data_IF_963688392089
#
_entry.id   IF_963688392089
#
_cell.length_a   1.000
_cell.length_b   1.000
_cell.length_c   1.000
_cell.angle_alpha   90.00
_cell.angle_beta   90.00
_cell.angle_gamma   90.00
#
_symmetry.space_group_name_H-M   'P 1'
#
loop_
_entity.id
_entity.type
_entity.pdbx_description
1 polymer ?
#
# COMPACT_ATOMS: atom_id res chain seq x y z
N UNK A 1 8.75 29.92 -10.43
CA UNK A 1 9.46 31.02 -9.62
C UNK A 1 9.09 30.86 -8.37
N UNK A 2 8.99 30.44 -7.38
CA UNK A 2 10.30 30.28 -6.93
C UNK A 2 10.96 28.89 -6.19
N UNK A 3 12.59 29.01 -5.92
CA UNK A 3 13.11 28.20 -4.69
C UNK A 3 12.67 26.53 -4.61
N UNK A 4 13.21 25.82 -5.17
CA UNK A 4 13.38 23.90 -4.98
C UNK A 4 14.80 24.52 -4.19
N UNK A 5 15.26 24.65 -2.96
CA UNK A 5 15.85 24.28 -2.28
C UNK A 5 16.04 22.95 -1.79
N UNK A 6 16.67 22.03 -3.27
CA UNK A 6 17.85 21.37 -2.57
C UNK A 6 18.80 21.14 -0.86
N UNK A 7 18.05 21.09 0.15
CA UNK A 7 18.71 20.79 1.07
C UNK A 7 19.69 19.71 1.15
N UNK A 8 21.19 19.65 1.43
CA UNK A 8 21.87 19.14 1.22
C UNK A 8 22.43 18.80 2.78
N UNK A 9 21.46 17.93 3.25
CA UNK A 9 21.39 17.65 4.99
C UNK A 9 20.56 16.94 5.65
N UNK A 10 20.24 15.48 4.83
CA UNK A 10 19.96 14.59 5.74
C UNK A 10 21.21 13.37 5.39
N UNK A 11 21.96 13.54 6.36
CA UNK A 11 22.85 12.68 7.49
C UNK A 11 21.62 11.14 7.26
N UNK A 12 21.19 10.18 6.72
CA UNK A 12 20.63 8.77 7.15
C UNK A 12 21.16 8.46 8.66
N UNK A 13 20.78 8.60 9.33
CA UNK A 13 21.18 8.20 10.70
C UNK A 13 21.70 7.25 10.45
N UNK A 14 23.15 6.62 10.49
CA UNK A 14 24.01 5.42 10.11
C UNK A 14 23.60 4.94 11.14
N UNK A 15 23.32 3.69 10.39
CA UNK A 15 23.65 2.01 11.19
C UNK A 15 23.16 2.07 12.63
N UNK A 16 21.47 2.13 12.84
CA UNK A 16 21.40 1.57 14.24
C UNK A 16 21.87 0.23 14.52
N UNK A 17 23.24 0.00 14.33
CA UNK A 17 24.13 -1.23 14.56
C UNK A 17 23.55 -1.70 16.21
N UNK A 18 22.15 -2.18 16.38
CA UNK A 18 21.88 -3.02 17.50
C UNK A 18 22.85 -3.49 17.90
N UNK A 19 24.13 -2.65 18.72
CA UNK A 19 24.57 -3.75 19.14
C UNK A 19 24.22 -4.22 20.59
N UNK A 20 24.23 -6.17 19.84
CA UNK A 20 23.27 -6.96 20.81
C UNK A 20 23.94 -6.89 21.81
N UNK A 21 23.04 -6.19 23.32
CA UNK A 21 23.83 -6.14 24.63
C UNK A 21 23.88 -7.55 25.13
N UNK A 22 24.94 -7.85 25.50
CA UNK A 22 25.07 -8.81 25.86
C UNK A 22 24.53 -9.44 27.08
N UNK A 23 24.07 -8.40 27.95
CA UNK A 23 23.37 -8.52 29.47
C UNK A 23 21.84 -8.71 29.56
N UNK A 24 21.19 -8.62 27.94
CA UNK A 24 19.44 -9.17 28.19
C UNK A 24 19.94 -10.95 28.36
N UNK A 25 19.07 -11.44 28.90
CA UNK A 25 18.65 -12.80 29.17
C UNK A 25 17.66 -12.97 27.98
N UNK A 26 18.57 -13.90 27.22
CA UNK A 26 18.10 -14.99 26.08
C UNK A 26 16.33 -15.24 26.83
N UNK A 27 15.78 -15.40 25.71
CA UNK A 27 14.01 -14.90 25.72
C UNK A 27 13.42 -16.47 25.00
N UNK A 28 12.91 -17.47 25.09
CA UNK A 28 12.37 -18.25 24.10
C UNK A 28 10.77 -17.56 23.67
N UNK A 29 10.65 -17.91 22.41
CA UNK A 29 9.39 -17.67 21.67
C UNK A 29 8.13 -18.13 22.47
N UNK A 30 6.66 -17.91 22.33
CA UNK A 30 6.26 -18.27 22.88
C UNK A 30 5.40 -19.84 21.82
N UNK A 31 5.20 -19.18 20.36
CA UNK A 31 5.11 -20.08 19.40
C UNK A 31 5.86 -21.05 19.23
N UNK A 32 7.31 -21.04 19.02
CA UNK A 32 8.31 -21.30 18.38
C UNK A 32 8.98 -21.57 19.90
N UNK A 33 8.63 -22.61 20.75
CA UNK A 33 9.37 -22.86 22.15
C UNK A 33 10.43 -24.05 21.59
N UNK A 34 11.44 -24.07 22.90
CA UNK A 34 12.26 -25.21 22.99
C UNK A 34 12.01 -26.34 22.46
N UNK A 35 12.36 -27.30 21.55
CA UNK A 35 11.82 -28.09 21.41
C UNK A 35 11.11 -28.71 20.29
N UNK A 36 10.81 -28.12 19.48
CA UNK A 36 9.66 -27.76 18.62
C UNK A 36 10.01 -28.15 17.56
N UNK A 37 11.36 -27.90 17.27
CA UNK A 37 12.14 -28.11 15.89
C UNK A 37 13.83 -28.74 16.30
N UNK A 38 14.43 -28.87 15.28
CA UNK A 38 15.86 -29.44 15.59
C UNK A 38 16.75 -28.21 14.71
N UNK A 39 16.53 -27.05 14.65
CA UNK A 39 16.99 -25.89 14.27
C UNK A 39 16.84 -24.81 15.45
N UNK A 40 17.45 -24.02 15.92
CA UNK A 40 17.32 -22.53 16.51
C UNK A 40 17.83 -21.59 15.62
N UNK A 41 16.96 -20.66 15.39
CA UNK A 41 16.79 -19.35 15.22
C UNK A 41 17.15 -18.23 16.35
N UNK A 42 17.82 -17.53 16.30
CA UNK A 42 18.31 -16.32 17.06
C UNK A 42 18.00 -15.23 16.26
N UNK A 43 16.60 -14.08 17.03
CA UNK A 43 16.53 -12.72 16.11
C UNK A 43 17.49 -12.05 17.05
N UNK A 44 18.01 -10.59 16.28
CA UNK A 44 18.61 -9.46 16.59
C UNK A 44 18.18 -9.28 17.64
N UNK A 45 17.22 -9.29 18.24
CA UNK A 45 16.79 -8.82 20.09
C UNK A 45 16.89 -10.05 20.94
N UNK A 46 17.47 -10.98 20.98
CA UNK A 46 17.92 -12.12 21.51
C UNK A 46 16.68 -13.13 21.86
N UNK A 47 15.44 -13.58 20.89
CA UNK A 47 14.70 -13.92 20.94
C UNK A 47 14.96 -15.34 20.31
N UNK A 48 14.69 -16.57 20.97
CA UNK A 48 15.37 -17.49 20.10
C UNK A 48 13.55 -18.75 19.50
N UNK A 49 13.81 -18.77 18.53
CA UNK A 49 13.07 -19.68 17.55
C UNK A 49 13.12 -21.01 17.21
N UNK A 50 12.63 -22.17 17.53
CA UNK A 50 12.94 -23.73 17.47
C UNK A 50 11.61 -23.83 16.16
N UNK A 51 12.27 -24.35 15.10
CA UNK A 51 11.60 -24.84 13.72
C UNK A 51 12.16 -25.77 13.41
N UNK A 52 11.34 -26.65 12.60
CA UNK A 52 11.97 -27.68 11.72
C UNK A 52 12.84 -27.74 10.60
N UNK A 53 14.29 -27.81 10.50
CA UNK A 53 15.04 -27.43 9.20
C UNK A 53 14.29 -27.91 8.08
N UNK A 54 14.05 -28.81 8.08
CA UNK A 54 13.12 -29.35 6.37
C UNK A 54 11.77 -28.59 6.29
N UNK A 55 10.86 -28.12 6.67
CA UNK A 55 10.02 -26.67 6.74
C UNK A 55 10.87 -25.61 6.11
N UNK A 56 12.03 -25.01 6.54
CA UNK A 56 12.54 -23.98 6.03
C UNK A 56 13.23 -24.52 4.86
N UNK A 57 13.64 -25.56 4.32
CA UNK A 57 14.54 -25.81 2.94
C UNK A 57 12.93 -25.93 2.13
N UNK A 58 12.42 -26.29 2.77
CA UNK A 58 11.29 -26.43 1.71
C UNK A 58 10.02 -25.13 1.03
N UNK A 59 10.58 -24.36 2.29
CA UNK A 59 9.68 -23.61 2.06
C UNK A 59 11.06 -21.61 1.40
N UNK A 60 11.43 -21.80 1.86
CA UNK A 60 13.14 -21.13 1.56
C UNK A 60 13.91 -21.40 0.90
N UNK A 61 13.90 -20.86 -0.44
CA UNK A 61 15.29 -21.12 -1.44
C UNK A 61 16.34 -21.05 -0.71
N UNK A 62 16.57 -19.67 0.19
CA UNK A 62 17.66 -19.66 0.61
C UNK A 62 18.35 -20.54 2.20
N UNK A 63 17.61 -20.85 2.91
CA UNK A 63 17.96 -22.42 3.31
C UNK A 63 17.89 -23.24 2.77
N UNK A 64 17.35 -23.86 1.37
CA UNK A 64 17.53 -24.77 0.92
C UNK A 64 18.95 -25.12 0.86
N UNK A 65 19.74 -23.98 0.16
CA UNK A 65 20.91 -23.61 -0.77
C UNK A 65 21.93 -23.97 0.58
N UNK A 66 21.63 -23.01 1.32
CA UNK A 66 22.61 -23.22 2.61
C UNK A 66 22.68 -25.02 3.47
N UNK A 67 21.47 -25.34 3.65
CA UNK A 67 21.54 -26.57 3.85
C UNK A 67 21.84 -27.77 3.02
N UNK A 68 22.23 -27.56 1.87
CA UNK A 68 22.70 -28.12 0.78
C UNK A 68 24.57 -28.45 0.59
N UNK A 69 24.81 -27.68 1.61
CA UNK A 69 26.45 -27.27 1.77
C UNK A 69 26.40 -28.60 2.22
N UNK A 70 28.10 -29.12 2.02
CA UNK A 70 28.28 -30.09 2.72
C UNK A 70 29.15 -29.71 4.22
N UNK A 71 28.37 -30.04 5.42
CA UNK A 71 29.01 -29.93 6.68
C UNK A 71 30.52 -30.58 6.68
N UNK A 72 31.58 -29.34 7.02
CA UNK A 72 32.73 -29.84 7.16
C UNK A 72 32.42 -31.22 8.17
N UNK A 73 32.99 -32.44 7.44
CA UNK A 73 32.84 -33.44 8.79
C UNK A 73 33.92 -33.14 9.61
N UNK A 74 34.21 -32.52 10.83
CA UNK A 74 35.04 -32.61 11.76
C UNK A 74 35.43 -34.10 12.23
N UNK A 75 36.10 -34.89 11.20
CA UNK A 75 36.45 -36.01 11.15
C UNK A 75 37.36 -36.33 12.61
N UNK A 76 37.88 -35.12 13.75
CA UNK A 76 39.15 -35.77 14.16
C UNK A 76 38.67 -35.53 15.73
N UNK A 77 37.72 -35.76 16.65
CA UNK A 77 37.65 -36.24 17.66
C UNK A 77 36.31 -37.42 17.94
N UNK A 78 36.41 -38.63 17.68
CA UNK A 78 35.65 -40.05 17.73
C UNK A 78 35.90 -40.61 18.99
N UNK A 79 36.68 -39.95 19.84
CA UNK A 79 36.98 -40.68 21.29
C UNK A 79 36.28 -40.30 22.15
N UNK A 80 34.86 -41.15 22.67
CA UNK A 80 34.50 -40.87 23.87
C UNK A 80 33.65 -39.78 24.92
N UNK A 81 32.31 -39.55 24.71
CA UNK A 81 31.58 -38.36 25.13
C UNK A 81 29.78 -38.44 24.20
N UNK A 82 28.86 -39.18 25.35
CA UNK A 82 27.81 -39.39 24.70
C UNK A 82 27.02 -37.81 24.39
N UNK A 83 26.89 -37.46 23.06
CA UNK A 83 26.99 -36.26 22.62
C UNK A 83 25.55 -36.01 22.82
N UNK A 84 25.23 -34.93 23.76
CA UNK A 84 24.06 -34.41 24.02
C UNK A 84 23.78 -33.81 22.61
N UNK A 85 22.87 -33.81 21.78
CA UNK A 85 22.29 -33.50 20.56
C UNK A 85 22.03 -31.92 20.66
N UNK A 86 23.24 -31.21 20.17
CA UNK A 86 23.31 -29.74 20.18
C UNK A 86 22.64 -29.05 18.95
N UNK A 87 21.27 -28.57 19.50
CA UNK A 87 20.41 -28.04 18.45
C UNK A 87 21.69 -27.11 17.36
N UNK A 88 21.37 -27.05 16.10
CA UNK A 88 22.24 -25.98 15.48
C UNK A 88 21.62 -24.46 15.44
N UNK A 89 22.20 -23.69 15.91
CA UNK A 89 21.79 -22.37 16.73
C UNK A 89 22.38 -21.76 14.68
N UNK A 90 21.70 -20.76 14.72
CA UNK A 90 21.88 -19.85 13.21
C UNK A 90 21.34 -18.23 13.80
N UNK A 91 21.87 -17.38 13.87
CA UNK A 91 21.94 -16.37 14.35
C UNK A 91 21.30 -15.14 12.82
N UNK A 92 20.03 -14.66 13.09
CA UNK A 92 18.93 -14.28 11.96
C UNK A 92 19.23 -12.95 12.46
N UNK A 93 19.31 -12.19 10.92
CA UNK A 93 19.33 -10.36 10.61
C UNK A 93 17.78 -9.76 10.52
N UNK A 94 16.90 -10.14 11.74
CA UNK A 94 15.41 -10.29 12.02
C UNK A 94 15.53 -9.42 13.03
N UNK A 95 14.52 -8.57 13.38
CA UNK A 95 13.75 -8.41 14.80
C UNK A 95 12.88 -9.63 14.98
N UNK A 96 12.67 -10.10 16.40
CA UNK A 96 11.75 -10.94 16.79
C UNK A 96 10.48 -11.27 16.43
N UNK A 97 9.51 -10.00 16.33
CA UNK A 97 8.42 -9.57 15.65
C UNK A 97 8.40 -10.19 13.95
N UNK A 98 9.13 -9.64 13.59
CA UNK A 98 9.18 -9.89 12.14
C UNK A 98 9.65 -11.40 11.74
N UNK A 99 10.39 -11.88 12.76
CA UNK A 99 11.04 -13.41 12.26
C UNK A 99 9.78 -14.25 13.00
N UNK A 100 9.39 -13.78 14.03
CA UNK A 100 7.72 -14.30 14.18
C UNK A 100 7.03 -14.89 13.02
N UNK A 101 6.25 -13.28 12.46
CA UNK A 101 5.36 -13.42 11.32
C UNK A 101 5.87 -14.31 10.06
N UNK A 102 7.37 -14.10 9.88
CA UNK A 102 7.93 -14.84 8.97
C UNK A 102 7.88 -16.37 8.38
N UNK A 103 7.97 -17.15 10.30
CA UNK A 103 8.36 -18.17 10.51
C UNK A 103 6.78 -18.85 10.86
N UNK A 104 5.48 -17.75 11.05
CA UNK A 104 3.91 -18.34 10.79
C UNK A 104 3.48 -18.58 9.48
N UNK A 105 4.10 -18.09 8.51
CA UNK A 105 4.19 -18.53 7.25
C UNK A 105 4.46 -19.77 6.64
N UNK A 106 5.75 -20.44 7.56
CA UNK A 106 6.31 -21.57 7.03
C UNK A 106 5.63 -22.54 7.51
N UNK A 107 5.72 -22.39 8.78
CA UNK A 107 4.73 -23.30 10.18
C UNK A 107 2.97 -23.78 9.72
N UNK A 108 2.73 -24.70 9.00
CA UNK A 108 1.66 -24.89 8.28
C UNK A 108 0.09 -24.84 9.28
N UNK A 109 0.61 -25.39 10.87
CA UNK A 109 -0.24 -25.79 11.79
C UNK A 109 -0.42 -23.71 12.88
N UNK A 110 0.24 -22.68 11.94
CA UNK A 110 0.17 -21.75 12.72
C UNK A 110 -0.80 -20.40 11.84
N UNK A 111 -1.86 -19.66 12.49
CA UNK A 111 -2.82 -19.02 11.53
C UNK A 111 -1.77 -17.94 11.23
N UNK A 112 -1.75 -18.10 9.92
CA UNK A 112 -1.14 -16.76 8.73
C UNK A 112 -1.39 -15.19 9.50
N UNK A 113 -0.36 -14.98 9.60
CA UNK A 113 -0.57 -13.67 10.53
C UNK A 113 -1.27 -12.27 9.43
N UNK A 114 -2.02 -11.10 10.14
CA UNK A 114 -2.69 -10.21 9.59
C UNK A 114 -1.56 -9.33 9.20
N UNK A 115 -1.89 -8.59 7.98
CA UNK A 115 -1.48 -7.70 7.33
C UNK A 115 -1.42 -6.69 7.90
N UNK A 116 -0.02 -6.38 9.00
CA UNK A 116 0.07 -5.11 9.94
C UNK A 116 1.29 -3.87 9.15
N UNK A 117 0.77 -2.91 8.63
CA UNK A 117 1.70 -1.97 8.35
C UNK A 117 2.42 -1.19 8.52
N UNK A 118 2.90 -1.78 10.22
CA UNK A 118 3.97 -1.11 10.50
C UNK A 118 5.37 -2.68 10.44
N UNK A 119 5.04 -3.83 9.97
CA UNK A 119 5.67 -4.90 10.19
C UNK A 119 5.86 -5.36 8.64
N UNK A 120 4.75 -5.13 7.74
CA UNK A 120 4.80 -5.61 6.87
C UNK A 120 5.71 -5.52 5.19
N UNK A 121 6.46 -4.08 5.83
CA UNK A 121 7.84 -3.92 4.66
C UNK A 121 8.69 -4.96 5.34
N UNK A 122 9.15 -4.87 6.66
CA UNK A 122 10.14 -5.32 6.74
C UNK A 122 10.04 -6.87 6.57
N UNK A 123 9.05 -7.21 6.49
CA UNK A 123 8.12 -8.57 6.42
C UNK A 123 8.91 -9.11 4.67
N UNK A 124 8.35 -8.44 3.85
CA UNK A 124 8.59 -8.60 2.59
C UNK A 124 10.00 -8.55 2.16
N UNK A 125 10.76 -7.38 3.00
CA UNK A 125 12.27 -7.71 2.48
C UNK A 125 13.04 -8.70 2.94
N UNK A 126 12.74 -9.37 4.27
CA UNK A 126 13.41 -10.80 4.49
C UNK A 126 12.47 -11.63 3.38
N UNK A 127 11.42 -11.79 2.88
CA UNK A 127 10.75 -12.50 1.55
C UNK A 127 11.59 -12.59 0.79
N UNK A 128 12.08 -11.41 -0.05
CA UNK A 128 12.61 -11.34 -1.00
C UNK A 128 13.96 -11.44 -0.73
N UNK A 129 15.29 -11.39 0.64
CA UNK A 129 16.11 -11.92 0.59
C UNK A 129 16.33 -13.36 0.79
N UNK A 130 15.76 -13.97 1.95
CA UNK A 130 15.44 -15.33 2.32
C UNK A 130 14.60 -16.23 1.03
N UNK A 131 14.11 -15.69 -0.49
CA UNK A 131 13.41 -16.43 -1.33
C UNK A 131 12.35 -16.96 -0.94
N UNK A 132 11.50 -16.44 0.08
CA UNK A 132 10.08 -16.96 0.05
C UNK A 132 8.92 -16.18 -0.25
N UNK A 133 8.89 -16.95 -1.52
CA UNK A 133 7.51 -16.96 -2.24
C UNK A 133 6.16 -16.67 -1.68
N UNK A 134 6.00 -17.69 -1.14
CA UNK A 134 4.55 -18.10 0.05
C UNK A 134 4.00 -16.81 0.68
N UNK A 135 5.17 -16.20 1.41
CA UNK A 135 4.44 -14.61 1.72
C UNK A 135 4.64 -13.44 0.91
N UNK A 136 4.83 -13.59 -0.38
CA UNK A 136 4.90 -12.38 -1.38
C UNK A 136 3.45 -12.66 -2.06
N UNK A 137 3.07 -13.95 -1.95
CA UNK A 137 1.86 -14.55 -2.84
C UNK A 137 0.83 -13.89 -1.73
N UNK A 138 1.18 -14.45 -0.26
CA UNK A 138 -0.25 -13.81 0.40
C UNK A 138 -0.47 -12.29 0.88
N UNK A 139 0.73 -11.35 0.41
CA UNK A 139 0.87 -10.33 0.62
C UNK A 139 0.09 -9.29 -0.65
N UNK A 140 0.21 -10.01 -1.61
CA UNK A 140 -0.44 -9.96 -3.09
C UNK A 140 -2.22 -10.18 -2.80
N UNK A 141 -2.39 -11.11 -2.46
CA UNK A 141 -3.98 -11.67 -2.45
C UNK A 141 -4.03 -10.83 -1.08
N UNK A 142 -3.55 -10.67 0.05
CA UNK A 142 -4.15 -10.00 1.47
C UNK A 142 -4.38 -8.25 0.92
N UNK A 143 -3.80 -7.82 0.05
CA UNK A 143 -3.84 -5.99 -0.14
C UNK A 143 -4.73 -5.35 -0.52
N UNK A 144 -5.84 -6.66 -1.59
CA UNK A 144 -7.27 -6.73 -1.73
C UNK A 144 -8.52 -6.48 -0.77
N UNK A 145 -8.06 -7.60 0.05
CA UNK A 145 -9.61 -8.22 1.20
C UNK A 145 -9.65 -6.95 2.38
N UNK A 146 -10.83 -6.89 2.38
CA UNK A 146 -11.12 -6.55 3.48
C UNK A 146 -11.25 -7.38 4.41
N UNK A 147 -10.66 -7.28 6.22
CA UNK A 147 -10.69 -7.81 6.71
C UNK A 147 -11.78 -8.29 8.09
N UNK A 148 -12.45 -9.02 7.98
CA UNK A 148 -13.38 -9.26 8.95
C UNK A 148 -12.49 -9.62 10.52
N UNK A 149 -12.63 -8.55 11.35
CA UNK A 149 -12.00 -9.03 12.94
C UNK A 149 -13.09 -10.43 13.33
N UNK A 150 -12.21 -11.33 13.44
CA UNK A 150 -13.27 -12.79 14.03
C UNK A 150 -13.75 -12.28 15.75
N UNK A 151 -13.04 -11.98 16.51
CA UNK A 151 -13.22 -11.74 17.46
C UNK A 151 -14.61 -10.11 17.87
N UNK A 152 -14.31 -8.95 16.98
CA UNK A 152 -15.13 -7.55 16.90
C UNK A 152 -16.41 -7.76 16.33
N UNK A 153 -16.46 -8.66 15.07
CA UNK A 153 -17.08 -9.23 13.56
C UNK A 153 -17.26 -7.39 12.89
N UNK A 154 -16.20 -6.40 13.04
CA UNK A 154 -15.74 -5.22 12.47
C UNK A 154 -15.16 -5.65 11.57
N UNK A 155 -15.45 -5.07 10.24
CA UNK A 155 -14.68 -5.14 8.87
C UNK A 155 -13.51 -3.93 9.16
N UNK A 156 -12.28 -4.65 9.23
CA UNK A 156 -11.47 -4.02 9.07
C UNK A 156 -11.09 -3.05 7.78
N UNK A 157 -10.86 -2.36 6.89
CA UNK A 157 -10.51 -2.04 5.94
C UNK A 157 -9.37 -2.82 5.73
N UNK A 158 -8.89 -3.03 3.83
CA UNK A 158 -7.71 -3.50 3.18
C UNK A 158 -6.68 -2.70 3.39
N UNK A 159 -5.09 -3.12 3.18
CA UNK A 159 -4.13 -2.16 3.46
C UNK A 159 -4.25 -1.34 2.50
N UNK A 160 -4.79 -1.82 0.63
CA UNK A 160 -4.64 -0.89 -0.16
C UNK A 160 -5.61 0.66 0.44
N UNK A 161 -6.52 0.22 1.02
CA UNK A 161 -7.40 1.31 1.21
C UNK A 161 -6.80 2.23 2.53
N UNK A 162 -6.19 1.63 3.40
CA UNK A 162 -5.94 2.46 4.75
C UNK A 162 -4.34 3.19 4.52
N UNK A 163 -3.49 1.96 3.74
CA UNK A 163 -2.30 3.05 3.66
C UNK A 163 -1.72 2.51 1.97
N UNK A 164 -2.35 3.34 0.78
CA UNK A 164 -2.38 2.80 -0.29
C UNK A 164 -0.61 3.27 -1.21
N UNK A 165 -0.18 4.27 -0.16
CA UNK A 165 1.24 4.93 -0.76
C UNK A 165 2.18 3.81 -0.15
N UNK A 166 1.93 3.15 0.94
CA UNK A 166 2.87 1.75 1.21
C UNK A 166 2.58 0.39 0.36
N UNK A 167 0.79 0.45 0.02
CA UNK A 167 0.79 -0.86 -0.65
C UNK A 167 1.52 -0.67 -1.98
N UNK A 168 1.66 0.65 -2.42
CA UNK A 168 2.04 1.27 -3.84
C UNK A 168 3.82 0.89 -4.10
N UNK A 169 4.39 1.07 -3.06
CA UNK A 169 6.04 0.95 -2.92
C UNK A 169 5.87 -0.61 -3.03
N UNK A 170 5.53 -1.24 -1.75
CA UNK A 170 5.59 -2.61 -1.68
C UNK A 170 4.87 -3.75 -2.92
N UNK A 171 4.16 -3.23 -3.16
CA UNK A 171 3.32 -3.62 -4.35
C UNK A 171 4.77 -3.66 -5.49
N UNK A 172 5.41 -2.37 -5.91
CA UNK A 172 6.63 -2.00 -6.75
C UNK A 172 7.49 -2.88 -6.92
N UNK A 173 8.12 -2.71 -5.77
CA UNK A 173 9.47 -3.68 -4.83
C UNK A 173 9.36 -5.35 -5.01
N UNK A 174 8.03 -5.64 -5.32
CA UNK A 174 7.88 -7.03 -5.34
C UNK A 174 7.78 -7.56 -6.59
N UNK A 175 7.63 -6.34 -7.48
CA UNK A 175 7.17 -6.23 -8.92
C UNK A 175 5.37 -7.37 -9.57
N UNK A 176 4.59 -7.21 -8.86
CA UNK A 176 3.03 -6.81 -8.63
C UNK A 176 3.05 -6.05 -9.68
N UNK A 177 2.50 -6.50 -11.18
CA UNK A 177 1.74 -5.21 -11.73
C UNK A 177 0.34 -4.71 -11.63
N UNK A 178 -0.32 -6.19 -11.28
CA UNK A 178 -1.90 -5.72 -10.61
C UNK A 178 -2.11 -5.27 -9.46
N UNK A 179 -1.50 -5.03 -8.40
CA UNK A 179 -0.78 -4.81 -6.91
C UNK A 179 -0.54 -3.10 -7.08
N UNK A 180 0.35 -3.01 -8.74
CA UNK A 180 0.59 -1.47 -8.44
C UNK A 180 -0.49 -0.59 -9.40
N UNK A 181 -1.47 -1.21 -10.50
CA UNK A 181 -2.05 -0.89 -10.83
C UNK A 181 -3.32 -0.14 -10.00
N UNK A 182 -3.71 -1.53 -8.95
CA UNK A 182 -4.72 -1.00 -7.95
C UNK A 182 -4.35 -0.01 -7.17
N UNK A 183 -3.18 0.31 -6.38
CA UNK A 183 -2.54 1.01 -5.55
C UNK A 183 -2.88 2.19 -6.25
N UNK A 184 -1.90 2.79 -7.15
CA UNK A 184 -2.01 3.84 -8.00
C UNK A 184 -3.70 4.42 -8.33
N UNK A 185 -4.48 3.89 -8.56
CA UNK A 185 -6.12 3.70 -8.72
C UNK A 185 -6.30 4.46 -7.24
N UNK A 186 -6.17 3.88 -6.28
CA UNK A 186 -6.69 4.20 -5.15
C UNK A 186 -5.84 5.32 -4.44
N UNK A 187 -4.50 5.74 -4.79
CA UNK A 187 -3.57 6.54 -4.24
C UNK A 187 -3.90 7.79 -4.78
N UNK A 188 -4.64 7.74 -6.40
CA UNK A 188 -5.30 9.27 -7.07
C UNK A 188 -6.55 9.32 -6.72
N UNK A 189 -7.25 8.70 -6.04
CA UNK A 189 -8.81 9.27 -5.48
C UNK A 189 -8.74 8.99 -3.95
N UNK A 190 -7.81 8.87 -3.27
CA UNK A 190 -8.23 9.29 -1.75
C UNK A 190 -7.62 10.35 -1.38
N UNK A 191 -7.93 10.33 0.22
CA UNK A 191 -7.60 12.41 0.50
C UNK A 191 -6.00 12.09 0.73
N UNK A 192 -5.76 13.23 0.47
CA UNK A 192 -4.11 14.12 0.35
C UNK A 192 -3.07 13.83 1.93
N UNK A 193 -4.09 13.36 2.80
CA UNK A 193 -3.92 13.36 3.81
C UNK A 193 -2.27 11.78 4.15
N UNK A 194 -2.96 10.85 2.50
CA UNK A 194 -1.93 9.74 2.38
C UNK A 194 -1.22 9.55 1.46
N UNK A 195 -0.51 11.37 1.07
CA UNK A 195 0.48 11.30 0.59
C UNK A 195 1.61 11.98 1.83
N UNK A 196 1.29 11.84 2.84
CA UNK A 196 2.34 12.55 3.56
C UNK A 196 3.41 11.68 4.31
N UNK A 197 2.84 10.00 4.29
CA UNK A 197 3.50 9.31 4.37
C UNK A 197 4.95 9.16 4.34
N UNK A 198 5.83 8.80 5.36
CA UNK A 198 7.26 8.41 4.95
C UNK A 198 7.63 7.07 4.46
N UNK A 199 7.36 7.04 3.29
CA UNK A 199 7.35 5.97 2.09
C UNK A 199 8.95 6.07 1.29
N UNK A 200 9.64 5.03 1.25
CA UNK A 200 10.89 4.58 0.41
C UNK A 200 10.13 4.31 -1.08
N UNK A 201 9.50 5.42 -2.24
CA UNK A 201 9.06 4.98 -3.52
C UNK A 201 9.75 5.61 -4.13
N UNK A 202 10.06 5.21 -5.65
CA UNK A 202 11.10 5.99 -6.38
C UNK A 202 10.36 7.11 -6.83
N UNK A 203 10.94 8.65 -6.93
CA UNK A 203 10.54 9.19 -7.40
C UNK A 203 10.10 9.57 -8.29
N UNK A 204 10.11 9.00 -9.25
CA UNK A 204 9.40 8.84 -10.87
C UNK A 204 8.07 8.28 -10.67
N UNK A 205 7.85 7.53 -10.15
CA UNK A 205 6.45 6.85 -9.56
C UNK A 205 5.35 7.67 -9.21
N UNK A 206 6.10 8.31 -8.17
CA UNK A 206 5.89 9.06 -6.94
C UNK A 206 5.11 10.78 -7.53
N UNK A 207 5.74 11.05 -8.92
CA UNK A 207 5.76 12.48 -10.10
C UNK A 207 4.54 11.82 -10.49
N UNK A 208 4.24 10.68 -11.10
CA UNK A 208 3.81 9.93 -11.90
C UNK A 208 2.08 10.09 -11.35
N UNK A 209 2.04 9.49 -10.28
CA UNK A 209 1.15 9.62 -9.48
C UNK A 209 0.22 11.07 -9.33
N UNK A 210 1.37 11.78 -8.71
CA UNK A 210 0.74 13.38 -8.61
C UNK A 210 0.24 14.31 -9.77
N UNK A 211 1.02 13.47 -11.00
CA UNK A 211 0.44 13.96 -12.61
C UNK A 211 -0.86 13.45 -12.47
N UNK A 212 -0.98 12.17 -12.35
CA UNK A 212 -2.23 11.59 -12.76
C UNK A 212 -3.45 12.00 -11.94
N UNK A 213 -2.76 12.23 -10.08
CA UNK A 213 -3.98 12.99 -9.75
C UNK A 213 -4.50 14.39 -9.42
N UNK A 214 -3.52 15.43 -10.12
CA UNK A 214 -3.91 16.56 -10.61
C UNK A 214 -4.63 16.54 -12.15
N UNK A 215 -4.46 15.92 -12.87
CA UNK A 215 -4.82 15.80 -14.07
C UNK A 215 -6.52 15.38 -13.87
N UNK A 216 -6.65 14.65 -13.39
CA UNK A 216 -7.98 13.82 -12.32
C UNK A 216 -8.83 15.02 -11.59
N UNK A 217 -8.03 15.86 -11.02
CA UNK A 217 -8.53 16.63 -9.70
C UNK A 217 -9.32 17.96 -11.21
N UNK A 218 -8.55 18.31 -11.98
CA UNK A 218 -8.75 19.28 -13.10
C UNK A 218 -9.63 18.82 -13.97
N UNK A 219 -10.28 17.34 -14.08
CA UNK A 219 -11.48 17.41 -14.64
C UNK A 219 -12.66 17.61 -13.94
N UNK A 220 -13.02 17.11 -12.51
CA UNK A 220 -13.47 17.63 -11.53
C UNK A 220 -14.07 18.78 -11.84
N UNK A 221 -12.77 19.56 -11.15
CA UNK A 221 -13.08 21.29 -11.05
C UNK A 221 -13.21 21.61 -12.52
N UNK A 222 -13.13 21.29 -13.45
CA UNK A 222 -13.81 22.12 -14.95
C UNK A 222 -15.54 21.16 -14.59
N UNK A 223 -15.62 20.25 -14.19
CA UNK A 223 -17.77 19.81 -13.78
C UNK A 223 -17.84 21.02 -13.18
N UNK A 224 -17.36 21.89 -11.96
CA UNK A 224 -17.43 22.90 -10.74
C UNK A 224 -17.86 23.73 -11.64
N UNK A 225 -16.91 24.28 -12.71
CA UNK A 225 -16.60 25.12 -13.67
C UNK A 225 -18.05 25.32 -14.29
N UNK A 226 -18.70 24.66 -15.20
CA UNK A 226 -19.34 24.29 -16.07
C UNK A 226 -20.48 24.40 -15.50
N UNK A 227 -20.69 23.43 -14.48
CA UNK A 227 -21.84 23.92 -13.16
C UNK A 227 -22.63 24.99 -13.18
N UNK A 228 -21.07 26.35 -12.56
CA UNK A 228 -21.18 27.67 -12.66
C UNK A 228 -21.78 28.20 -13.42
N UNK A 229 -21.27 28.04 -14.59
CA UNK A 229 -21.36 28.77 -16.06
C UNK A 229 -22.78 28.20 -16.76
N UNK A 230 -23.66 26.96 -16.54
CA UNK A 230 -24.60 26.91 -16.76
C UNK A 230 -25.77 28.21 -15.91
N UNK A 231 -25.21 28.61 -14.84
CA UNK A 231 -26.38 29.70 -14.35
C UNK A 231 -26.81 30.79 -15.55
N UNK A 232 -25.45 31.05 -16.23
CA UNK A 232 -25.73 32.26 -16.87
C UNK A 232 -25.81 31.78 -18.56
N UNK A 233 -26.10 30.90 -18.52
CA UNK A 233 -25.56 30.93 -20.44
C UNK A 233 -27.34 30.04 -21.29
N UNK A 234 -28.13 28.82 -20.20
CA UNK A 234 -29.32 28.13 -20.87
C UNK A 234 -30.21 27.61 -20.44
N UNK A 235 -31.46 28.56 -20.38
CA UNK A 235 -32.69 28.19 -20.75
C UNK A 235 -32.65 28.42 -22.40
N UNK A 236 -33.07 27.68 -23.11
CA UNK A 236 -33.15 27.11 -24.66
C UNK A 236 -34.08 28.06 -24.62
N UNK A 237 -35.27 28.61 -24.00
CA UNK A 237 -36.47 28.90 -23.97
C UNK A 237 -36.09 30.65 -23.51
N UNK A 238 -36.63 31.39 -24.35
CA UNK A 238 -36.51 32.82 -24.65
C UNK A 238 -37.22 33.59 -23.37
N UNK A 239 -38.00 32.90 -22.62
CA UNK A 239 -39.47 33.25 -21.94
C UNK A 239 -38.62 32.83 -20.71
N UNK A 240 -37.48 32.02 -20.18
CA UNK A 240 -36.80 31.31 -19.17
C UNK A 240 -35.41 31.92 -19.17
N UNK A 241 -34.90 32.78 -19.89
CA UNK A 241 -33.64 33.62 -19.41
C UNK A 241 -33.82 34.28 -18.74
N UNK A 242 -34.66 34.92 -18.33
CA UNK A 242 -34.90 35.49 -17.40
C UNK A 242 -35.40 35.64 -16.10
N UNK A 243 -35.64 34.30 -15.70
CA UNK A 243 -35.99 33.89 -13.92
C UNK A 243 -34.63 34.00 -13.75
N UNK A 244 -34.62 35.46 -13.38
CA UNK A 244 -33.62 35.69 -12.13
C UNK A 244 -33.99 35.07 -10.91
N UNK A 245 -32.73 33.81 -10.46
CA UNK A 245 -32.63 33.34 -9.47
C UNK A 245 -33.22 34.06 -8.02
N UNK A 246 -33.64 33.88 -7.11
CA UNK A 246 -34.04 34.12 -5.75
C UNK A 246 -32.32 34.13 -4.91
N UNK A 247 -32.14 35.05 -4.38
CA UNK A 247 -30.86 35.35 -4.23
C UNK A 247 -30.41 34.25 -2.73
N UNK A 248 -30.96 33.20 -2.24
CA UNK A 248 -30.78 32.36 -1.58
C UNK A 248 -30.77 30.48 -2.23
N UNK A 249 -31.45 30.91 -3.59
CA UNK A 249 -30.86 30.37 -4.60
C UNK A 249 -29.12 30.00 -5.14
N UNK A 250 -29.24 31.50 -5.50
CA UNK A 250 -27.75 32.01 -5.80
C UNK A 250 -26.82 32.05 -4.55
N UNK A 251 -26.60 31.66 -3.36
CA UNK A 251 -26.07 31.26 -2.28
C UNK A 251 -26.19 30.17 -2.31
N UNK A 252 -27.24 29.35 -2.48
CA UNK A 252 -27.15 27.53 -2.29
C UNK A 252 -26.48 26.68 -3.19
N UNK A 253 -26.70 27.45 -4.45
CA UNK A 253 -25.98 26.94 -5.57
C UNK A 253 -24.27 27.73 -5.60
N UNK A 254 -23.75 28.42 -5.04
CA UNK A 254 -22.46 28.67 -4.97
C UNK A 254 -21.62 28.24 -3.69
N UNK A 255 -22.57 27.64 -2.54
CA UNK A 255 -22.12 27.03 -2.02
C UNK A 255 -22.21 25.28 -2.11
N UNK A 256 -23.25 24.86 -3.15
CA UNK A 256 -22.96 23.60 -3.34
C UNK A 256 -22.03 23.66 -4.25
N UNK A 257 -21.83 24.41 -5.78
CA UNK A 257 -20.62 24.35 -6.39
C UNK A 257 -19.69 24.48 -5.48
N UNK A 258 -18.90 25.14 -4.36
CA UNK A 258 -17.90 25.26 -3.51
C UNK A 258 -17.35 23.89 -2.84
N UNK A 259 -18.61 22.89 -2.61
CA UNK A 259 -18.35 21.85 -2.12
C UNK A 259 -17.65 20.91 -3.17
N UNK A 260 -18.75 20.67 -4.17
CA UNK A 260 -18.09 20.13 -5.67
C UNK A 260 -16.65 20.57 -6.09
N UNK A 261 -16.14 21.66 -5.72
CA UNK A 261 -14.91 22.23 -5.79
C UNK A 261 -13.65 21.49 -4.74
N UNK A 262 -14.26 21.24 -3.73
CA UNK A 262 -13.63 21.28 -2.26
C UNK A 262 -13.65 19.71 -2.69
N UNK A 263 -14.13 18.81 -2.96
CA UNK A 263 -14.17 17.54 -3.07
C UNK A 263 -13.67 16.62 -3.74
N UNK A 264 -13.55 17.54 -5.31
CA UNK A 264 -12.23 17.19 -6.14
C UNK A 264 -11.18 17.86 -5.75
N UNK A 265 -10.54 18.30 -4.87
CA UNK A 265 -9.72 18.60 -4.80
C UNK A 265 -9.19 17.77 -3.59
N UNK A 266 -10.15 17.44 -2.74
CA UNK A 266 -9.25 16.44 -1.41
C UNK A 266 -9.51 14.74 -2.11
N UNK A 267 -10.82 14.28 -2.77
CA UNK A 267 -11.43 13.20 -3.18
C UNK A 267 -11.64 13.57 -4.10
N UNK A 268 -10.92 13.12 -5.40
CA UNK A 268 -11.50 13.25 -6.94
C UNK A 268 -11.79 11.80 -7.06
N UNK A 269 -12.72 11.78 -6.40
CA UNK A 269 -13.19 10.28 -7.00
C UNK A 269 -15.31 10.66 -7.03
N UNK A 270 -14.95 9.77 -8.04
CA UNK A 270 -16.58 10.15 -8.92
C UNK A 270 -18.23 10.22 -7.87
N UNK A 271 -17.32 8.35 -6.78
CA UNK A 271 -18.33 8.30 -5.79
C UNK A 271 -18.67 9.60 -5.05
N UNK A 272 -18.03 10.47 -5.25
CA UNK A 272 -17.54 11.54 -4.05
C UNK A 272 -18.76 12.85 -4.26
N UNK A 273 -18.23 12.96 -5.81
CA UNK A 273 -18.56 13.87 -6.28
C UNK A 273 -20.14 13.71 -6.59
N UNK A 274 -20.44 12.83 -7.23
CA UNK A 274 -21.63 12.60 -7.11
C UNK A 274 -22.95 12.04 -5.95
N UNK A 275 -22.40 11.99 -4.58
CA UNK A 275 -22.64 11.54 -3.06
C UNK A 275 -22.96 13.37 -2.54
N UNK A 276 -22.68 13.88 -3.32
CA UNK A 276 -22.68 15.45 -2.60
C UNK A 276 -23.96 16.10 -3.17
N UNK A 277 -25.03 15.82 -1.80
CA UNK A 277 -26.37 16.81 -1.50
C UNK A 277 -26.31 17.93 -2.62
N UNK A 278 -27.37 17.38 -3.50
CA UNK A 278 -28.13 18.65 -4.13
C UNK A 278 -29.10 19.92 -2.99
N UNK A 279 -28.78 20.59 -3.00
CA UNK A 279 -30.01 21.92 -2.63
C UNK A 279 -31.21 21.40 -3.01
N UNK A 280 -32.52 21.34 -2.35
CA UNK A 280 -33.97 20.76 -2.34
C UNK A 280 -34.25 21.79 -3.27
N UNK A 281 -35.75 21.45 -4.22
CA UNK A 281 -36.14 22.65 -5.01
C UNK A 281 -36.48 24.07 -4.42
N UNK A 282 -36.56 24.77 -4.94
CA UNK A 282 -37.23 26.31 -4.77
C UNK A 282 -38.45 26.64 -5.26
N UNK A 283 -39.50 27.00 -4.81
CA UNK A 283 -41.09 27.31 -4.85
C UNK A 283 -41.04 28.58 -5.48
N UNK A 284 -40.27 29.71 -5.27
CA UNK A 284 -39.58 30.74 -5.52
C UNK A 284 -39.09 31.00 -6.93
N UNK A 285 -38.29 30.26 -6.87
CA UNK A 285 -37.46 29.77 -8.87
C UNK A 285 -38.59 28.83 -9.35
N UNK A 286 -39.31 28.39 -9.31
CA UNK A 286 -39.90 27.12 -10.33
C UNK A 286 -38.31 26.02 -10.25
N UNK A 287 -37.53 26.26 -9.75
CA UNK A 287 -36.51 25.49 -9.68
C UNK A 287 -36.14 23.89 -9.20
N UNK A 288 -36.16 22.70 -10.15
CA UNK A 288 -35.22 21.77 -9.88
C UNK A 288 -34.74 21.33 -9.97
N UNK A 289 -33.40 21.90 -8.73
CA UNK A 289 -32.23 21.49 -8.57
C UNK A 289 -31.92 20.05 -8.83
N UNK A 290 -32.40 18.60 -8.17
CA UNK A 290 -32.08 17.33 -9.04
C UNK A 290 -31.93 17.11 -10.70
N UNK A 291 -33.23 17.82 -10.74
CA UNK A 291 -33.23 17.78 -12.31
C UNK A 291 -32.06 17.99 -13.30
N UNK A 292 -32.15 19.53 -12.51
CA UNK A 292 -30.45 20.30 -13.12
C UNK A 292 -29.58 19.50 -13.09
N UNK A 293 -29.14 18.79 -11.98
CA UNK A 293 -28.04 18.24 -11.28
C UNK A 293 -27.75 17.02 -12.39
N UNK A 294 -28.91 16.04 -12.53
CA UNK A 294 -28.86 14.84 -13.27
C UNK A 294 -28.74 15.50 -15.06
N UNK A 295 -29.08 16.31 -15.30
CA UNK A 295 -29.08 17.10 -16.82
C UNK A 295 -28.16 17.01 -16.98
N UNK A 296 -27.32 18.32 -16.26
CA UNK A 296 -25.95 19.00 -16.62
C UNK A 296 -24.96 17.61 -16.05
N UNK A 297 -25.07 16.80 -15.58
CA UNK A 297 -23.95 16.03 -14.80
C UNK A 297 -23.80 14.63 -15.97
N UNK A 298 -25.03 14.63 -16.78
CA UNK A 298 -25.32 13.13 -17.36
C UNK A 298 -24.74 14.02 -19.19
N UNK A 299 -25.15 15.08 -19.24
CA UNK A 299 -24.02 15.89 -20.38
C UNK A 299 -22.59 16.10 -20.30
N UNK A 300 -22.18 16.31 -18.85
CA UNK A 300 -21.03 16.54 -18.66
C UNK A 300 -20.29 15.38 -18.93
N UNK A 301 -20.90 14.19 -18.36
CA UNK A 301 -20.62 12.53 -18.13
C UNK A 301 -20.35 12.02 -19.33
N UNK A 302 -21.45 12.21 -20.35
CA UNK A 302 -21.15 11.59 -21.58
C UNK A 302 -20.35 12.41 -22.79
N UNK A 303 -19.98 13.63 -22.51
CA UNK A 303 -18.59 14.36 -23.49
C UNK A 303 -17.39 13.92 -22.71
N UNK A 304 -17.02 13.85 -21.51
CA UNK A 304 -15.74 13.44 -20.37
C UNK A 304 -15.60 12.01 -20.43
N UNK A 305 -16.92 11.36 -20.01
CA UNK A 305 -16.60 10.20 -19.87
C UNK A 305 -15.50 9.77 -18.87
N UNK A 306 -15.82 10.03 -17.74
CA UNK A 306 -14.90 9.79 -16.50
C UNK A 306 -14.31 8.24 -16.42
N UNK A 307 -15.38 7.50 -16.27
CA UNK A 307 -14.97 6.32 -16.05
C UNK A 307 -14.46 5.56 -17.37
N UNK A 308 -14.27 5.88 -18.52
CA UNK A 308 -13.30 5.92 -19.39
C UNK A 308 -12.69 6.08 -19.35
N UNK A 309 -11.96 7.72 -18.96
CA UNK A 309 -10.60 8.23 -18.66
C UNK A 309 -9.96 7.17 -18.04
N UNK A 310 -10.46 7.19 -16.61
CA UNK A 310 -9.91 6.56 -15.42
C UNK A 310 -9.57 5.36 -15.87
N UNK A 311 -10.26 4.61 -16.79
CA UNK A 311 -9.98 2.88 -16.84
C UNK A 311 -8.51 3.15 -17.68
N UNK A 312 -8.48 4.26 -18.88
CA UNK A 312 -7.70 4.27 -20.06
C UNK A 312 -6.38 5.07 -19.64
N UNK A 313 -6.33 5.54 -18.60
CA UNK A 313 -5.28 5.98 -17.80
C UNK A 313 -4.29 5.01 -17.35
N UNK A 314 -4.95 3.87 -16.41
CA UNK A 314 -4.36 3.10 -16.02
C UNK A 314 -3.05 2.34 -16.88
N UNK A 315 -3.03 2.79 -17.97
CA UNK A 315 -1.63 2.27 -18.63
C UNK A 315 -0.42 2.36 -17.91
N UNK A 316 -0.06 1.24 -17.32
CA UNK A 316 1.74 1.41 -16.51
C UNK A 316 2.38 2.00 -17.58
N UNK A 317 3.15 2.99 -17.56
CA UNK A 317 4.45 3.12 -18.93
C UNK A 317 5.03 1.92 -18.52
N UNK A 318 5.63 1.92 -19.91
CA UNK A 318 6.71 0.82 -19.95
C UNK A 318 7.94 0.63 -18.92
N UNK A 319 8.82 1.89 -18.90
CA UNK A 319 9.18 1.91 -17.85
C UNK A 319 9.31 1.15 -16.29
N UNK A 320 7.44 1.50 -16.01
CA UNK A 320 7.82 1.07 -14.36
C UNK A 320 7.23 -0.84 -14.79
N UNK A 321 7.23 -1.10 -16.26
CA UNK A 321 7.09 -2.98 -16.34
C UNK A 321 8.68 -3.30 -16.38
N UNK A 322 10.01 -2.32 -16.31
CA UNK A 322 10.82 -3.09 -17.06
C UNK A 322 12.48 -3.05 -15.93
N UNK A 323 11.73 -2.97 -14.29
CA UNK A 323 12.72 -1.90 -13.85
C UNK A 323 12.58 -3.34 -12.11
N UNK A 324 11.84 -3.89 -11.90
CA UNK A 324 12.43 -4.56 -10.71
C UNK A 324 13.50 -5.67 -10.45
N UNK A 325 13.59 -6.15 -11.19
CA UNK A 325 14.39 -7.78 -11.47
C UNK A 325 15.34 -7.78 -11.62
N UNK A 326 16.29 -6.82 -12.64
CA UNK A 326 17.55 -7.09 -12.98
C UNK A 326 18.78 -7.23 -12.35
N UNK A 327 18.59 -6.30 -11.43
CA UNK A 327 19.88 -5.54 -10.35
C UNK A 327 20.06 -6.48 -9.56
N UNK A 328 19.00 -7.10 -8.74
CA UNK A 328 19.12 -7.53 -7.49
C UNK A 328 20.18 -9.35 -7.85
N UNK A 329 20.14 -10.05 -9.41
CA UNK A 329 20.75 -11.32 -9.40
C UNK A 329 22.42 -10.84 -9.61
N UNK A 330 22.90 -9.39 -9.83
CA UNK A 330 23.91 -9.06 -10.77
C UNK A 330 25.21 -9.15 -9.96
N UNK A 331 24.89 -8.77 -8.16
CA UNK A 331 25.53 -8.60 -6.83
C UNK A 331 26.40 -9.88 -6.44
N UNK A 332 25.78 -11.24 -6.94
CA UNK A 332 26.17 -12.63 -6.39
C UNK A 332 27.27 -13.16 -7.10
N UNK A 333 28.10 -12.41 -8.03
CA UNK A 333 28.89 -12.57 -9.27
C UNK A 333 30.16 -11.74 -8.96
N UNK A 334 30.35 -11.77 -8.07
CA UNK A 334 31.79 -10.92 -7.80
C UNK A 334 32.85 -12.01 -7.49
N UNK A 335 33.56 -12.60 -8.06
CA UNK A 335 34.35 -13.62 -7.70
C UNK A 335 35.67 -13.26 -7.33
#
# INVERSE_FOLDING_TARGET
>A
MASLFLSESDQIPANITNEIDPGRPAKDSKTFPRGSGDLELVSTDNVHFNIHKFLLQHTCGFFADMFSLPTPQNEELQDAQVSKKSSEVIEINLPSKVLHEFLCHIEPNEPQPKVDPATVGALIDAALFYRAPSIISWFIDGIQLDCVNRVTQKLHPSLLATNPLLTLALCHKVGSENGVKSAIKELTTCDSIFWDEDVELSGRLLLYCVKLRQERTALYLDLADNMADFEFSNTGNVKERTRVTCMSCSVTLARWIKSLATAASQWPKWDNIQGIVCPASCRSCELEWPEYKSKTFNKWVNINRPDRKEQSSLLIPEWLSQEPFKSINRSANVK
#
